data_IF_227456085884
#
_entry.id   IF_227456085884
#
_cell.length_a   1.000
_cell.length_b   1.000
_cell.length_c   1.000
_cell.angle_alpha   90.00
_cell.angle_beta   90.00
_cell.angle_gamma   90.00
#
_symmetry.space_group_name_H-M   'P 1'
#
loop_
_entity.id
_entity.type
_entity.pdbx_description
1 polymer ?
#
# COMPACT_ATOMS: atom_id res chain seq x y z
N UNK A 1 20.94 -6.46 -9.47
CA UNK A 1 19.35 -5.74 -10.27
C UNK A 1 19.53 -4.40 -9.38
N UNK A 2 19.64 -3.43 -10.31
CA UNK A 2 20.03 -2.03 -9.31
C UNK A 2 18.55 -1.09 -9.33
N UNK A 3 18.34 -0.90 -8.29
CA UNK A 3 17.03 -0.20 -7.96
C UNK A 3 17.12 0.72 -7.93
N UNK A 4 16.39 1.97 -9.17
CA UNK A 4 16.29 3.11 -9.71
C UNK A 4 15.14 4.09 -8.72
N UNK A 5 16.07 4.81 -8.11
CA UNK A 5 15.74 5.90 -6.85
C UNK A 5 15.41 6.85 -7.71
N UNK A 6 15.17 7.07 -9.04
CA UNK A 6 14.71 8.40 -9.94
C UNK A 6 13.13 8.02 -10.08
N UNK A 7 12.68 6.96 -10.17
CA UNK A 7 11.07 6.56 -10.70
C UNK A 7 10.24 6.68 -9.44
N UNK A 8 8.98 7.39 -9.65
CA UNK A 8 7.96 7.88 -8.48
C UNK A 8 7.96 6.49 -8.00
N UNK A 9 7.34 5.58 -9.09
CA UNK A 9 6.93 4.34 -9.15
C UNK A 9 7.47 3.15 -9.39
N UNK A 10 7.80 1.95 -8.52
CA UNK A 10 8.66 0.15 -9.65
C UNK A 10 7.33 0.20 -10.26
N UNK A 11 8.35 -0.18 -11.47
CA UNK A 11 7.33 -1.01 -12.57
C UNK A 11 6.95 -2.11 -11.79
N UNK A 12 5.73 -3.08 -12.15
CA UNK A 12 5.25 -4.01 -11.61
C UNK A 12 5.87 -5.16 -11.96
N UNK A 13 5.64 -6.25 -11.49
CA UNK A 13 6.63 -7.50 -11.27
C UNK A 13 6.54 -7.54 -12.60
N UNK A 14 5.48 -7.89 -13.00
CA UNK A 14 5.14 -8.85 -14.31
C UNK A 14 6.05 -8.35 -15.49
N UNK A 15 5.54 -6.85 -15.82
CA UNK A 15 6.76 -5.84 -16.44
C UNK A 15 7.96 -6.32 -16.39
N UNK A 16 8.52 -6.17 -15.32
CA UNK A 16 10.22 -6.03 -14.70
C UNK A 16 10.59 -7.42 -15.14
N UNK A 17 9.83 -8.68 -14.88
CA UNK A 17 10.35 -10.05 -14.17
C UNK A 17 9.56 -10.85 -15.85
N UNK A 18 8.74 -10.32 -16.26
CA UNK A 18 8.11 -11.01 -17.08
C UNK A 18 7.48 -12.48 -16.36
N UNK A 19 6.88 -12.22 -15.49
CA UNK A 19 6.07 -12.93 -14.29
C UNK A 19 5.11 -13.34 -14.34
N UNK A 20 4.58 -14.39 -14.73
CA UNK A 20 3.39 -14.54 -14.77
C UNK A 20 2.24 -14.60 -13.65
N UNK A 21 0.93 -14.04 -13.24
CA UNK A 21 0.47 -13.80 -12.32
C UNK A 21 -1.07 -14.52 -12.59
N UNK A 22 -1.46 -15.06 -13.97
CA UNK A 22 -2.54 -15.64 -13.92
C UNK A 22 -2.61 -16.45 -14.92
N UNK A 23 -3.21 -17.73 -15.08
CA UNK A 23 -3.01 -18.61 -15.83
C UNK A 23 -4.97 -19.09 -16.02
N UNK A 24 -5.40 -19.42 -17.45
CA UNK A 24 -6.44 -19.86 -17.35
C UNK A 24 -6.48 -21.47 -17.87
N UNK A 25 -7.16 -22.60 -16.81
CA UNK A 25 -6.52 -23.77 -17.20
C UNK A 25 -6.30 -24.68 -16.76
N UNK A 26 -5.83 -26.00 -16.95
CA UNK A 26 -5.96 -27.35 -16.02
C UNK A 26 -4.37 -27.29 -15.60
N UNK A 27 -4.29 -27.60 -14.11
CA UNK A 27 -2.92 -27.95 -13.61
C UNK A 27 -2.26 -29.22 -14.65
N UNK A 28 -2.44 -29.65 -15.35
CA UNK A 28 -2.11 -30.25 -16.29
C UNK A 28 -1.36 -29.72 -17.42
N UNK A 29 -1.89 -28.57 -17.78
CA UNK A 29 -1.83 -27.88 -18.88
C UNK A 29 -0.92 -26.48 -18.92
N UNK A 30 -0.82 -26.33 -17.46
CA UNK A 30 0.09 -25.33 -16.85
C UNK A 30 1.14 -25.93 -16.85
N UNK A 31 1.63 -26.91 -16.44
CA UNK A 31 3.04 -27.68 -16.18
C UNK A 31 3.21 -28.12 -17.76
N UNK A 32 2.71 -28.34 -18.37
CA UNK A 32 3.23 -28.47 -20.31
C UNK A 32 3.62 -27.36 -20.30
N UNK A 33 2.87 -25.93 -20.64
CA UNK A 33 2.83 -24.70 -21.23
C UNK A 33 4.19 -24.22 -20.36
N UNK A 34 4.59 -24.45 -19.07
CA UNK A 34 5.62 -24.11 -18.03
C UNK A 34 6.74 -24.81 -18.32
N UNK A 35 6.73 -25.75 -18.79
CA UNK A 35 7.87 -26.67 -19.55
C UNK A 35 8.65 -26.73 -20.80
N UNK A 36 7.65 -25.74 -21.40
CA UNK A 36 7.73 -25.68 -23.17
C UNK A 36 8.14 -24.01 -23.31
N UNK A 37 8.10 -23.28 -22.74
CA UNK A 37 8.41 -21.73 -22.28
C UNK A 37 7.08 -20.77 -22.67
N UNK A 38 6.73 -21.53 -23.03
CA UNK A 38 5.18 -20.84 -24.04
C UNK A 38 4.48 -19.74 -23.14
N UNK A 39 4.65 -20.34 -21.75
CA UNK A 39 3.51 -19.52 -20.84
C UNK A 39 3.41 -17.98 -20.70
N UNK A 40 1.98 -17.59 -20.95
CA UNK A 40 2.03 -16.38 -20.92
C UNK A 40 1.43 -15.93 -19.89
N UNK A 41 1.70 -14.72 -19.60
CA UNK A 41 0.36 -13.33 -18.41
C UNK A 41 -0.97 -13.69 -19.14
N UNK A 42 -1.88 -14.24 -18.44
CA UNK A 42 -3.43 -14.01 -19.39
C UNK A 42 -3.72 -12.69 -18.27
N UNK A 43 -4.85 -12.29 -19.01
CA UNK A 43 -5.98 -11.24 -18.40
C UNK A 43 -6.11 -11.85 -17.54
N UNK A 44 -6.44 -11.40 -16.82
CA UNK A 44 -6.59 -11.95 -14.73
C UNK A 44 -8.33 -11.93 -15.05
N UNK A 45 -8.46 -13.26 -15.11
CA UNK A 45 -10.61 -13.35 -14.56
C UNK A 45 -9.94 -13.09 -12.77
N UNK A 46 -10.68 -12.29 -12.44
CA UNK A 46 -10.76 -12.20 -10.72
C UNK A 46 -10.41 -13.52 -9.76
N UNK A 47 -9.15 -13.37 -9.22
CA UNK A 47 -8.49 -14.24 -8.76
C UNK A 47 -8.86 -13.70 -7.19
N UNK A 48 -9.75 -14.62 -6.64
CA UNK A 48 -10.19 -14.44 -5.67
C UNK A 48 -9.13 -15.24 -3.90
N UNK A 49 -7.93 -15.86 -4.04
CA UNK A 49 -6.74 -15.93 -3.52
C UNK A 49 -5.59 -15.19 -3.45
N UNK A 50 -5.69 -14.16 -4.00
CA UNK A 50 -4.52 -13.11 -3.57
C UNK A 50 -4.72 -12.26 -2.92
N UNK A 51 -3.65 -11.25 -2.13
CA UNK A 51 -3.76 -10.45 -1.41
C UNK A 51 -3.46 -9.63 -2.43
N UNK A 52 -3.89 -7.80 -2.32
CA UNK A 52 -3.43 -6.65 -2.85
C UNK A 52 -2.48 -6.41 -2.94
N UNK A 53 -1.46 -5.46 -4.14
CA UNK A 53 -0.73 -4.92 -3.48
C UNK A 53 -0.99 -3.56 -2.39
N UNK A 54 -1.86 -2.95 -1.83
CA UNK A 54 -1.90 -1.88 -0.60
C UNK A 54 -2.05 -3.22 0.60
N UNK A 55 -2.59 -4.26 0.72
CA UNK A 55 -2.48 -5.34 1.80
C UNK A 55 -0.69 -5.84 1.86
N UNK A 56 -0.07 -6.12 1.03
CA UNK A 56 1.25 -6.11 1.26
C UNK A 56 2.07 -5.17 1.33
N UNK A 57 1.90 -4.01 1.21
CA UNK A 57 2.34 -2.38 1.52
C UNK A 57 2.05 -2.47 3.00
N UNK A 58 0.92 -2.49 3.09
CA UNK A 58 0.53 -2.52 4.77
C UNK A 58 1.18 -3.49 5.48
N UNK A 59 1.22 -4.55 5.09
CA UNK A 59 1.67 -5.51 6.52
C UNK A 59 3.25 -5.36 6.15
N UNK A 60 4.42 -4.59 5.15
CA UNK A 60 5.71 -4.44 5.68
C UNK A 60 5.42 -3.04 6.30
N UNK A 61 5.12 -1.93 6.01
CA UNK A 61 5.15 -0.69 6.50
C UNK A 61 4.61 -0.86 8.07
N UNK A 62 3.67 -1.73 8.66
CA UNK A 62 3.43 -1.82 10.13
C UNK A 62 4.40 -2.43 10.66
N UNK A 63 5.09 -3.15 10.32
CA UNK A 63 6.61 -3.05 10.68
C UNK A 63 7.77 -2.45 10.86
N UNK A 64 7.38 -1.44 10.77
CA UNK A 64 8.34 -0.31 10.98
C UNK A 64 7.65 1.03 12.47
N UNK A 65 8.34 0.68 13.03
CA UNK A 65 7.96 1.07 14.93
C UNK A 65 7.59 2.32 14.82
N UNK A 66 8.31 3.06 14.20
CA UNK A 66 8.98 4.58 14.41
C UNK A 66 8.00 5.53 13.15
N UNK A 67 7.56 4.91 12.21
CA UNK A 67 6.68 5.32 11.23
C UNK A 67 4.87 5.20 11.20
N UNK A 68 4.15 6.53 10.94
CA UNK A 68 2.89 6.21 10.76
C UNK A 68 2.54 6.00 9.51
N UNK A 69 1.58 5.45 9.19
CA UNK A 69 0.67 5.00 7.47
C UNK A 69 -0.16 6.41 7.62
N UNK A 70 -0.55 6.88 6.17
CA UNK A 70 -1.82 7.40 6.29
C UNK A 70 -2.12 6.53 5.01
N UNK A 71 -3.04 6.03 5.02
CA UNK A 71 -4.24 5.00 4.00
C UNK A 71 -5.45 6.20 3.34
N UNK A 72 -5.05 6.17 2.16
CA UNK A 72 -5.89 6.56 1.17
C UNK A 72 -7.32 6.07 0.47
N UNK A 73 -7.93 5.67 1.26
CA UNK A 73 -9.05 4.93 0.87
C UNK A 73 -10.20 5.12 1.79
N UNK A 74 -11.07 4.24 1.05
CA UNK A 74 -12.25 3.71 2.01
C UNK A 74 -11.66 3.20 2.82
N UNK A 75 -12.88 3.31 4.23
CA UNK A 75 -12.61 2.55 5.76
C UNK A 75 -12.18 0.54 5.61
N UNK A 76 -12.92 0.29 4.43
CA UNK A 76 -12.35 -1.25 4.16
C UNK A 76 -10.98 -1.73 4.37
N UNK A 77 -10.15 -0.91 3.37
CA UNK A 77 -8.69 -1.08 3.87
C UNK A 77 -8.25 -0.75 4.94
N UNK A 78 -8.70 -0.16 5.76
CA UNK A 78 -8.30 0.10 7.35
C UNK A 78 -7.89 -1.41 8.68
N UNK A 79 -8.49 -2.00 7.79
CA UNK A 79 -8.90 -3.81 8.02
C UNK A 79 -7.55 -4.05 8.23
N UNK A 80 -6.57 -3.83 7.39
CA UNK A 80 -5.17 -4.29 7.61
C UNK A 80 -4.24 -3.83 9.09
N UNK A 81 -4.70 -3.08 9.44
CA UNK A 81 -4.15 -2.45 10.89
C UNK A 81 -4.19 -3.27 11.98
N UNK A 82 -5.64 -3.71 11.78
CA UNK A 82 -5.61 -4.85 13.00
C UNK A 82 -4.89 -5.95 12.43
N UNK A 83 -5.14 -6.68 11.39
CA UNK A 83 -3.89 -7.85 10.98
C UNK A 83 -2.58 -7.68 11.33
N UNK A 84 -2.04 -6.16 11.10
CA UNK A 84 -0.98 -6.05 11.63
C UNK A 84 -0.58 -5.55 13.13
N UNK A 85 -1.66 -5.09 13.98
CA UNK A 85 -1.43 -4.92 15.44
C UNK A 85 -1.65 -6.35 15.62
N UNK A 86 -1.65 -7.14 15.51
CA UNK A 86 -2.29 -8.96 15.91
C UNK A 86 -0.99 -9.40 15.25
N UNK A 87 -0.21 -9.14 14.73
CA UNK A 87 1.45 -9.78 14.00
C UNK A 87 2.70 -8.66 15.03
N UNK A 88 2.48 -7.67 15.02
CA UNK A 88 3.41 -6.63 15.69
C UNK A 88 3.40 -7.27 17.47
N UNK A 89 2.16 -7.25 17.56
CA UNK A 89 2.11 -7.41 19.40
C UNK A 89 2.85 -8.70 19.85
N UNK A 90 2.83 -9.88 18.49
CA UNK A 90 3.11 -11.49 19.22
C UNK A 90 4.47 -10.76 19.22
N UNK A 91 5.20 -9.97 17.87
CA UNK A 91 6.40 -9.98 17.85
C UNK A 91 7.72 -9.03 19.06
N UNK A 92 6.26 -7.75 19.40
CA UNK A 92 6.70 -7.28 20.49
C UNK A 92 6.98 -8.01 22.17
N UNK A 93 6.31 -8.95 22.17
CA UNK A 93 6.00 -9.57 23.09
C UNK A 93 7.15 -10.86 23.08
N UNK A 94 7.38 -11.40 22.08
CA UNK A 94 8.77 -12.20 21.94
C UNK A 94 10.48 -11.60 22.12
N UNK A 95 10.25 -9.99 21.89
CA UNK A 95 11.32 -8.78 21.81
C UNK A 95 11.29 -8.60 23.47
N UNK A 96 10.38 -8.61 24.30
CA UNK A 96 10.14 -7.82 25.26
C UNK A 96 9.94 -6.37 25.57
N UNK A 97 9.59 -5.90 24.37
CA UNK A 97 9.40 -4.50 24.01
C UNK A 97 7.54 -4.09 24.44
N UNK A 98 6.97 -2.94 24.79
CA UNK A 98 5.62 -2.48 25.24
C UNK A 98 4.61 -2.71 24.22
N UNK A 99 3.87 -3.52 24.68
CA UNK A 99 2.69 -3.65 23.37
C UNK A 99 2.34 -2.07 22.84
N UNK A 100 2.42 -1.94 21.30
CA UNK A 100 1.89 -0.69 20.92
C UNK A 100 1.24 -0.93 19.50
N UNK A 101 0.15 -0.15 19.42
CA UNK A 101 -0.46 -0.38 17.76
C UNK A 101 0.45 0.69 16.84
N UNK A 102 0.02 -0.09 15.58
CA UNK A 102 0.18 0.54 14.13
C UNK A 102 0.05 2.21 14.43
N UNK A 103 0.97 3.27 13.86
CA UNK A 103 0.80 4.07 13.84
C UNK A 103 -0.54 4.55 12.72
N UNK A 104 -1.88 4.49 12.98
CA UNK A 104 -2.43 3.80 11.35
C UNK A 104 -3.66 4.88 10.78
N UNK A 105 -3.66 5.84 10.24
CA UNK A 105 -4.82 6.59 9.91
C UNK A 105 -5.61 6.79 8.46
N UNK A 106 -6.56 6.44 7.99
CA UNK A 106 -7.60 6.53 7.09
C UNK A 106 -8.24 7.64 6.38
N UNK A 107 -8.21 8.32 5.51
CA UNK A 107 -9.04 8.90 4.99
C UNK A 107 -10.89 8.75 4.84
N UNK A 108 -11.29 7.69 4.60
CA UNK A 108 -12.22 6.88 4.99
C UNK A 108 -13.07 7.46 3.80
N UNK A 109 -12.99 7.39 2.57
CA UNK A 109 -13.02 8.06 1.51
C UNK A 109 -14.48 7.22 1.14
N UNK A 110 -15.62 8.53 1.20
CA UNK A 110 -17.06 8.37 0.81
C UNK A 110 -17.22 8.35 -0.96
N UNK A 111 -18.24 7.84 -1.09
CA UNK A 111 -19.03 8.65 -2.84
C UNK A 111 -18.36 9.87 -2.87
N UNK A 112 -18.81 10.81 -2.36
CA UNK A 112 -18.10 12.14 -2.46
C UNK A 112 -17.02 12.30 -3.09
N UNK A 113 -16.39 12.04 -2.16
CA UNK A 113 -14.99 12.08 -2.43
C UNK A 113 -14.03 11.03 -3.67
N UNK A 114 -15.03 9.95 -3.87
CA UNK A 114 -15.11 9.02 -5.53
C UNK A 114 -15.68 10.03 -6.55
N UNK A 115 -16.36 10.57 -6.39
CA UNK A 115 -16.53 11.75 -7.83
C UNK A 115 -16.05 13.32 -7.65
N UNK A 116 -15.35 13.63 -6.25
CA UNK A 116 -14.91 15.11 -6.97
C UNK A 116 -13.45 15.26 -6.34
N UNK A 117 -12.83 14.23 -5.44
CA UNK A 117 -11.89 13.83 -5.20
C UNK A 117 -11.59 13.82 -3.86
N UNK A 118 -10.50 13.48 -2.90
CA UNK A 118 -10.26 13.88 -1.49
C UNK A 118 -8.88 14.38 -1.20
N UNK A 119 -8.34 14.93 -2.14
CA UNK A 119 -6.93 15.69 -1.71
C UNK A 119 -6.86 16.85 -0.51
N UNK A 120 -7.82 16.98 -0.15
CA UNK A 120 -7.64 17.37 1.44
C UNK A 120 -8.09 17.59 2.51
N UNK A 121 -8.49 16.11 2.17
CA UNK A 121 -9.29 14.77 3.45
C UNK A 121 -7.46 14.42 3.64
N UNK A 122 -6.60 14.42 2.50
CA UNK A 122 -5.22 13.57 2.26
C UNK A 122 -4.54 14.23 3.23
N UNK A 123 -4.80 15.79 2.86
CA UNK A 123 -3.26 16.77 3.37
C UNK A 123 -4.10 16.95 4.84
N UNK A 124 -4.86 16.66 5.59
CA UNK A 124 -5.58 16.78 6.79
C UNK A 124 -4.84 15.15 7.80
N UNK A 125 -5.31 14.45 7.29
CA UNK A 125 -4.99 12.74 7.55
C UNK A 125 -3.45 12.76 7.85
N UNK A 126 -2.58 13.36 6.76
CA UNK A 126 -0.81 13.76 7.37
C UNK A 126 -0.83 14.74 8.25
N UNK A 127 -1.42 15.39 8.22
CA UNK A 127 -1.51 16.82 9.15
C UNK A 127 -1.61 16.01 10.70
N UNK A 128 -2.51 15.31 10.69
CA UNK A 128 -3.38 14.80 11.87
C UNK A 128 -2.41 13.58 12.36
N UNK A 129 -1.69 12.66 11.49
CA UNK A 129 -0.90 11.32 12.05
C UNK A 129 0.59 11.92 12.04
N UNK A 130 0.99 13.45 12.18
CA UNK A 130 1.95 13.68 12.45
C UNK A 130 1.71 14.44 13.73
N UNK A 131 0.79 15.29 14.22
CA UNK A 131 0.17 15.53 15.59
C UNK A 131 -0.03 14.56 16.46
N UNK A 132 -0.46 13.53 16.00
CA UNK A 132 -1.15 12.18 17.03
C UNK A 132 0.00 11.69 17.05
N UNK A 133 0.89 11.30 16.63
CA UNK A 133 1.63 10.13 16.63
C UNK A 133 3.41 10.36 16.66
N UNK A 134 3.93 11.82 16.35
CA UNK A 134 4.90 12.27 16.02
C UNK A 134 6.26 11.39 15.94
N UNK A 135 5.42 10.61 14.76
CA UNK A 135 6.33 10.19 13.60
C UNK A 135 7.83 10.55 13.38
N UNK A 136 8.55 9.79 12.81
CA UNK A 136 9.69 10.10 12.25
C UNK A 136 9.77 9.46 10.51
N UNK A 137 8.47 9.49 10.34
CA UNK A 137 8.18 9.01 8.71
C UNK A 137 6.66 9.49 8.74
N UNK A 138 6.42 9.55 7.59
CA UNK A 138 4.58 9.19 6.77
C UNK A 138 5.10 8.62 5.56
N UNK A 139 4.04 7.13 5.52
CA UNK A 139 4.07 6.42 4.64
C UNK A 139 2.20 6.59 4.10
N UNK A 140 2.37 7.38 2.90
CA UNK A 140 1.02 7.75 2.16
C UNK A 140 0.42 6.71 1.37
N UNK A 141 -0.18 5.43 1.70
CA UNK A 141 -0.46 4.33 0.90
C UNK A 141 -1.98 4.90 -0.22
N UNK A 142 -1.82 4.88 -1.62
CA UNK A 142 -2.80 4.61 -2.32
C UNK A 142 -3.88 3.56 -2.11
N UNK A 143 -4.87 3.21 -2.94
CA UNK A 143 -5.76 2.48 -3.26
C UNK A 143 -6.45 2.32 -4.68
N UNK A 144 -7.15 1.19 -4.55
CA UNK A 144 -8.01 1.16 -5.85
C UNK A 144 -8.76 2.25 -6.55
N UNK A 145 -9.22 2.79 -4.99
CA UNK A 145 -10.41 3.66 -5.50
C UNK A 145 -9.23 5.43 -5.97
N UNK A 146 -8.62 5.77 -5.27
CA UNK A 146 -7.41 6.77 -5.52
C UNK A 146 -6.34 6.43 -6.56
N UNK A 147 -6.39 5.79 -6.75
CA UNK A 147 -5.70 4.84 -8.29
C UNK A 147 -6.35 5.18 -9.15
N UNK A 148 -8.30 4.82 -9.30
CA UNK A 148 -8.75 4.87 -10.75
C UNK A 148 -9.12 6.43 -11.10
N UNK A 149 -9.54 6.82 -10.00
CA UNK A 149 -10.00 8.45 -10.05
C UNK A 149 -9.27 8.69 -10.48
N UNK A 150 -7.65 8.79 -10.62
CA UNK A 150 -6.53 9.55 -11.13
C UNK A 150 -5.90 10.47 -9.57
N UNK A 151 -5.97 10.56 -8.39
CA UNK A 151 -5.33 11.29 -7.17
C UNK A 151 -3.80 11.36 -7.36
N UNK A 152 -3.60 12.72 -7.43
CA UNK A 152 -2.04 12.86 -7.60
C UNK A 152 -1.55 13.09 -6.22
N UNK A 153 -1.39 11.88 -5.72
CA UNK A 153 -0.50 11.95 -4.31
C UNK A 153 0.59 12.69 -4.47
N UNK A 154 1.48 12.94 -5.41
CA UNK A 154 3.02 13.35 -5.67
C UNK A 154 2.51 15.16 -5.44
N UNK A 155 1.83 15.60 -6.17
CA UNK A 155 1.51 16.65 -6.02
C UNK A 155 0.88 17.39 -4.48
N UNK A 156 -0.24 16.08 -3.94
CA UNK A 156 -0.58 16.38 -2.66
C UNK A 156 0.11 16.42 -1.79
N UNK A 157 1.06 15.41 -1.58
CA UNK A 157 2.19 15.87 -0.37
C UNK A 157 3.31 16.47 -0.77
N UNK A 158 3.20 17.02 -1.79
CA UNK A 158 4.57 18.12 -1.91
C UNK A 158 3.70 19.60 -1.54
N UNK A 159 2.56 19.54 -1.25
CA UNK A 159 1.99 21.01 -0.76
C UNK A 159 1.95 20.56 0.99
N UNK A 160 2.22 19.75 1.30
CA UNK A 160 2.16 19.65 2.74
C UNK A 160 3.66 19.40 3.17
N UNK A 161 4.92 18.68 2.51
CA UNK A 161 5.80 18.57 3.02
C UNK A 161 6.29 20.30 3.67
N UNK A 162 6.08 21.40 2.88
CA UNK A 162 6.85 22.58 3.73
C UNK A 162 6.19 22.79 5.18
N UNK A 163 4.68 22.01 5.80
CA UNK A 163 4.62 21.61 6.99
C UNK A 163 5.00 21.15 7.72
N UNK A 164 5.36 19.67 7.40
CA UNK A 164 5.59 18.79 7.96
C UNK A 164 7.36 18.21 7.78
N UNK A 165 7.95 18.30 9.15
CA UNK A 165 9.81 18.34 9.07
C UNK A 165 10.41 16.91 9.05
N UNK A 166 9.37 15.91 8.43
CA UNK A 166 9.78 14.54 8.44
C UNK A 166 9.50 13.68 7.04
N UNK A 167 10.01 13.54 6.67
CA UNK A 167 9.59 12.52 5.30
C UNK A 167 8.36 11.88 5.06
N UNK A 168 7.69 12.07 3.92
CA UNK A 168 6.72 12.04 3.54
C UNK A 168 7.26 10.87 2.28
N UNK A 169 6.33 9.98 2.44
CA UNK A 169 6.97 9.02 1.42
C UNK A 169 4.98 8.51 0.81
N UNK A 170 4.94 8.39 -0.57
CA UNK A 170 3.89 8.09 -1.20
C UNK A 170 4.25 6.91 -1.44
N UNK A 171 3.11 6.08 -1.67
CA UNK A 171 3.61 4.45 -1.77
C UNK A 171 2.16 4.09 -2.92
N UNK A 172 2.72 3.70 -4.08
CA UNK A 172 1.67 3.38 -5.23
C UNK A 172 1.87 1.91 -4.98
N UNK A 173 0.40 1.53 -4.39
CA UNK A 173 0.14 0.45 -4.21
C UNK A 173 -1.37 0.21 -4.09
#
# INVERSE_FOLDING_TARGET
MTINIQADEVAIREHRLGAITGYNGSVKDLVAQAACGSLMNRERCFSQTSACSAGCAHTYLSGIVDAAIVNHAPIGCASDAVSGNTVNKWGEKVRGWPRTNVRFINTNMTEEDTVFGAAEKLKEAIREAYRRFSPKAIFITASCVSGIIGEDLKSIVREVEREIPIPLAPVYC
#
